data_IF_903282947419
#
_entry.id   IF_903282947419
#
_cell.length_a   1.000
_cell.length_b   1.000
_cell.length_c   1.000
_cell.angle_alpha   90.00
_cell.angle_beta   90.00
_cell.angle_gamma   90.00
#
_symmetry.space_group_name_H-M   'P 1'
#
loop_
_entity.id
_entity.type
_entity.pdbx_description
1 polymer ?
#
# COMPACT_ATOMS: atom_id res chain seq x y z
N UNK A 1 -9.59 10.83 21.82
CA UNK A 1 -8.08 11.10 21.25
C UNK A 1 -8.12 11.15 20.06
N UNK A 2 -8.34 12.35 19.49
CA UNK A 2 -8.51 12.60 18.01
C UNK A 2 -7.12 11.83 17.21
N UNK A 3 -7.18 10.58 17.11
CA UNK A 3 -6.14 9.99 15.98
C UNK A 3 -6.36 10.65 14.32
N UNK A 4 -7.29 11.56 13.60
CA UNK A 4 -7.37 11.97 12.88
C UNK A 4 -6.65 12.48 11.97
N UNK A 5 -5.93 13.41 13.26
CA UNK A 5 -4.55 14.61 12.49
C UNK A 5 -3.25 13.59 12.37
N UNK A 6 -3.27 12.75 12.39
CA UNK A 6 -2.15 12.01 11.58
C UNK A 6 -2.30 11.02 10.41
N UNK A 7 -3.82 11.36 9.53
CA UNK A 7 -3.49 10.43 8.05
C UNK A 7 -3.73 11.87 7.78
N UNK A 8 -3.32 13.44 8.57
CA UNK A 8 -3.41 14.28 7.20
C UNK A 8 -1.95 15.17 7.18
N UNK A 9 -0.84 13.97 7.84
CA UNK A 9 0.59 14.77 7.61
C UNK A 9 1.15 14.06 6.01
N UNK A 10 1.50 15.09 5.29
CA UNK A 10 1.88 14.55 4.36
C UNK A 10 3.27 13.60 4.38
N UNK A 11 3.93 14.30 5.64
CA UNK A 11 5.07 12.82 6.14
C UNK A 11 4.71 11.75 5.91
N UNK A 12 3.35 11.35 6.81
CA UNK A 12 2.65 10.47 7.32
C UNK A 12 2.55 9.62 5.69
N UNK A 13 1.92 10.14 4.87
CA UNK A 13 1.87 9.12 4.00
C UNK A 13 3.20 9.19 3.20
N UNK A 14 3.97 9.69 2.54
CA UNK A 14 5.60 10.01 2.43
C UNK A 14 6.07 8.78 2.53
N UNK A 15 6.12 8.44 4.11
CA UNK A 15 6.92 7.44 4.90
C UNK A 15 6.11 5.98 4.39
N UNK A 16 4.26 5.68 4.51
CA UNK A 16 3.80 4.90 3.86
C UNK A 16 4.40 4.54 2.43
N UNK A 17 3.86 5.36 1.73
CA UNK A 17 4.72 4.93 -0.18
C UNK A 17 5.56 4.69 0.25
N UNK A 18 6.56 5.08 0.85
CA UNK A 18 8.44 4.46 0.69
C UNK A 18 8.24 3.53 1.52
N UNK A 19 7.37 2.90 2.30
CA UNK A 19 7.79 1.65 3.12
C UNK A 19 6.53 0.59 2.05
N UNK A 20 5.80 0.84 1.35
CA UNK A 20 5.81 -0.35 0.61
C UNK A 20 6.20 -0.17 -0.88
N UNK A 21 7.10 0.67 -1.28
CA UNK A 21 7.86 1.27 -2.40
C UNK A 21 8.75 -0.02 -1.98
N UNK A 22 9.74 0.03 -0.67
CA UNK A 22 11.10 -0.82 -0.19
C UNK A 22 10.57 -2.26 -0.07
N UNK A 23 8.90 -2.92 0.13
CA UNK A 23 8.70 -4.20 0.14
C UNK A 23 8.08 -4.20 -1.03
N UNK A 24 7.80 -3.71 -2.36
CA UNK A 24 8.06 -3.75 -3.48
C UNK A 24 9.02 -3.95 -4.41
N UNK A 25 10.41 -3.57 -3.74
CA UNK A 25 11.63 -4.10 -4.26
C UNK A 25 11.61 -5.43 -4.37
N UNK A 26 11.94 -6.00 -6.11
CA UNK A 26 12.32 -7.82 -5.99
C UNK A 26 13.54 -8.06 -5.77
N UNK A 27 13.42 -8.77 -4.44
CA UNK A 27 14.56 -9.21 -4.05
C UNK A 27 13.97 -10.87 -3.85
N UNK A 28 13.47 -11.27 -5.01
CA UNK A 28 12.23 -12.78 -4.66
C UNK A 28 13.63 -13.57 -4.91
N UNK A 29 13.64 -14.78 -4.49
CA UNK A 29 14.42 -15.97 -5.05
C UNK A 29 13.75 -17.20 -5.97
N UNK A 30 13.94 -16.77 -6.90
CA UNK A 30 13.29 -17.03 -8.28
C UNK A 30 13.70 -18.85 -8.48
N UNK A 31 13.95 -19.27 -7.94
CA UNK A 31 14.26 -20.71 -7.98
C UNK A 31 13.82 -21.26 -6.73
N UNK A 32 12.28 -20.86 -6.52
CA UNK A 32 11.14 -21.45 -5.45
C UNK A 32 11.19 -22.88 -6.13
N UNK A 33 10.96 -23.87 -5.28
CA UNK A 33 9.95 -25.18 -5.86
C UNK A 33 9.09 -24.74 -5.12
N UNK A 34 8.37 -24.76 -5.90
CA UNK A 34 6.25 -24.23 -6.45
C UNK A 34 5.52 -25.15 -5.48
N UNK A 35 5.57 -24.56 -4.47
CA UNK A 35 4.42 -25.22 -2.82
C UNK A 35 3.86 -23.43 -2.61
N UNK A 36 2.68 -24.04 -2.99
CA UNK A 36 1.51 -22.96 -2.11
C UNK A 36 0.00 -23.56 -2.88
N UNK A 37 -0.89 -24.38 -1.98
CA UNK A 37 -1.85 -25.00 -2.30
C UNK A 37 -3.20 -24.29 -2.95
N UNK A 38 -3.00 -24.00 -3.72
CA UNK A 38 -4.46 -23.35 -4.13
C UNK A 38 -4.62 -23.06 -5.88
N UNK A 39 -3.55 -22.51 -5.99
CA UNK A 39 -3.64 -22.31 -7.78
C UNK A 39 -1.98 -22.87 -8.42
N UNK A 40 -1.34 -23.41 -7.58
CA UNK A 40 -0.08 -23.57 -7.98
C UNK A 40 0.78 -22.76 -8.47
N UNK A 41 0.96 -21.45 -7.89
CA UNK A 41 1.97 -20.36 -7.66
C UNK A 41 2.66 -20.69 -7.11
N UNK A 42 3.97 -19.90 -7.55
CA UNK A 42 4.84 -19.28 -6.33
C UNK A 42 4.34 -18.34 -5.30
N UNK A 43 4.98 -18.78 -3.58
CA UNK A 43 4.88 -17.74 -2.98
C UNK A 43 4.61 -15.94 -3.35
N UNK A 44 5.81 -15.88 -3.53
CA UNK A 44 6.15 -14.55 -4.33
C UNK A 44 4.88 -13.77 -4.99
N UNK A 45 3.87 -14.46 -5.79
CA UNK A 45 3.04 -14.02 -6.87
C UNK A 45 2.04 -13.53 -5.33
N UNK A 46 1.49 -14.35 -4.41
CA UNK A 46 0.46 -14.26 -3.81
C UNK A 46 0.66 -12.68 -2.84
N UNK A 47 2.53 -12.66 -1.94
CA UNK A 47 2.84 -11.53 -1.78
C UNK A 47 2.62 -10.13 -2.55
N UNK A 48 3.37 -10.38 -3.95
CA UNK A 48 2.78 -9.30 -5.09
C UNK A 48 1.47 -8.93 -4.83
N UNK A 49 0.22 -9.52 -5.04
CA UNK A 49 -0.84 -9.65 -5.03
C UNK A 49 -1.63 -9.00 -3.74
N UNK A 50 -1.23 -9.20 -2.32
CA UNK A 50 -1.60 -8.41 -1.08
C UNK A 50 -0.58 -7.13 -1.34
N UNK A 51 0.57 -6.85 -1.85
CA UNK A 51 0.80 -5.38 -1.53
C UNK A 51 0.46 -4.37 -2.60
N UNK A 52 -0.43 -5.04 -4.04
CA UNK A 52 -0.71 -4.38 -4.53
C UNK A 52 -2.45 -3.82 -4.51
N UNK A 53 -3.09 -4.53 -3.18
CA UNK A 53 -3.96 -4.29 -2.93
C UNK A 53 -3.80 -3.24 -1.29
N UNK A 54 -2.64 -3.46 -0.67
CA UNK A 54 -2.14 -2.48 0.34
C UNK A 54 -2.06 -1.46 -0.49
N UNK A 55 -1.32 -1.03 -1.89
CA UNK A 55 -1.28 0.33 -2.74
C UNK A 55 -2.27 0.93 -3.16
N UNK A 56 -3.32 -0.35 -3.79
CA UNK A 56 -4.95 0.50 -3.66
C UNK A 56 -5.36 0.78 -2.66
N UNK A 57 -5.59 -0.03 -1.57
CA UNK A 57 -6.00 0.74 -0.32
C UNK A 57 -5.46 2.09 0.52
N UNK A 58 -4.27 2.35 0.01
CA UNK A 58 -3.13 3.42 0.42
C UNK A 58 -3.58 4.59 -0.48
N UNK A 59 -3.73 4.55 -1.63
CA UNK A 59 -4.31 5.81 -2.37
C UNK A 59 -5.58 5.93 -2.13
N UNK A 60 -6.44 5.17 -1.93
CA UNK A 60 -7.84 5.37 -1.94
C UNK A 60 -7.72 6.68 -0.49
N UNK A 61 -7.20 5.49 0.47
CA UNK A 61 -7.51 6.33 1.62
C UNK A 61 -7.24 7.36 1.91
N UNK A 62 -5.43 7.95 1.15
CA UNK A 62 -5.05 9.36 0.58
C UNK A 62 -5.94 10.15 0.06
N UNK A 63 -6.64 9.24 -1.03
CA UNK A 63 -7.47 10.41 -2.11
C UNK A 63 -8.41 11.21 -1.21
N UNK A 64 -8.76 10.00 -0.21
CA UNK A 64 -10.16 10.72 0.36
C UNK A 64 -9.76 11.47 1.62
N UNK A 65 -8.64 11.78 1.86
CA UNK A 65 -8.42 12.20 3.62
C UNK A 65 -7.29 13.94 2.56
N UNK A 66 -6.81 13.96 1.44
CA UNK A 66 -6.24 14.98 1.39
C UNK A 66 -7.00 15.71 0.24
N UNK A 67 -7.09 15.02 -0.82
CA UNK A 67 -8.26 15.76 -2.24
C UNK A 67 -9.63 16.33 -1.36
N UNK A 68 -10.43 15.61 -0.93
CA UNK A 68 -11.67 15.90 0.16
C UNK A 68 -11.45 17.31 0.64
N UNK A 69 -10.14 17.51 1.53
CA UNK A 69 -9.68 18.82 1.97
C UNK A 69 -9.50 20.07 1.79
N UNK A 70 -9.05 20.09 0.25
CA UNK A 70 -8.93 21.19 -0.81
C UNK A 70 -10.38 21.48 -1.14
N UNK A 71 -11.29 20.86 -1.30
CA UNK A 71 -12.74 21.38 -1.81
C UNK A 71 -13.51 22.00 -0.63
N UNK A 72 -13.33 21.68 0.31
CA UNK A 72 -13.99 22.36 1.58
C UNK A 72 -13.43 23.48 2.18
N UNK A 73 -12.30 23.82 1.95
CA UNK A 73 -11.55 25.55 1.60
C UNK A 73 -12.14 25.95 0.58
N UNK A 74 -12.71 25.94 -0.58
CA UNK A 74 -12.85 27.04 -1.50
C UNK A 74 -14.15 27.45 -1.41
N UNK A 75 -15.13 26.67 -0.87
CA UNK A 75 -17.03 27.34 -0.09
C UNK A 75 -16.79 28.11 0.60
#
# INVERSE_FOLDING_TARGET
MNNLNFFKSPYFWCFCFTIIFLLSLDFWSWKQTISFSFLHLPPWVFYFIGLQIILACAILIFSQTFWKSETEEEN
#
